data_IF_062034184937
#
_entry.id   IF_062034184937
#
_cell.length_a   1.000
_cell.length_b   1.000
_cell.length_c   1.000
_cell.angle_alpha   90.00
_cell.angle_beta   90.00
_cell.angle_gamma   90.00
#
_symmetry.space_group_name_H-M   'P 1'
#
loop_
_entity.id
_entity.type
_entity.pdbx_description
1 polymer ?
#
# COMPACT_ATOMS: atom_id res chain seq x y z
N UNK A 1 -9.15 -8.23 -7.29
CA UNK A 1 -9.06 -6.88 -7.03
C UNK A 1 -8.80 -5.91 -5.95
N UNK A 2 -9.94 -5.82 -4.95
CA UNK A 2 -9.56 -5.19 -3.87
C UNK A 2 -8.26 -5.08 -3.12
N UNK A 3 -7.23 -6.25 -2.87
CA UNK A 3 -6.31 -6.46 -2.36
C UNK A 3 -5.13 -6.05 -3.16
N UNK A 4 -5.42 -6.12 -4.55
CA UNK A 4 -4.36 -5.20 -5.25
C UNK A 4 -4.32 -3.82 -4.52
N UNK A 5 -5.25 -3.70 -5.04
CA UNK A 5 -5.91 -1.74 -4.58
C UNK A 5 -5.16 -1.47 -3.26
N UNK A 6 -5.09 -2.26 -1.53
CA UNK A 6 -4.99 -2.33 -0.66
C UNK A 6 -3.03 -2.48 -0.51
N UNK A 7 -3.00 -3.28 -1.25
CA UNK A 7 -1.62 -3.54 -1.34
C UNK A 7 -0.53 -2.07 -1.97
N UNK A 8 -0.91 -1.52 -2.37
CA UNK A 8 -0.62 -0.37 -2.88
C UNK A 8 -0.93 0.95 -2.29
N UNK A 9 -1.96 0.87 -1.52
CA UNK A 9 -2.38 2.49 -0.60
C UNK A 9 -2.09 1.95 0.74
N UNK A 10 -2.27 0.56 1.31
CA UNK A 10 -1.72 0.25 3.10
C UNK A 10 -0.69 -0.77 3.04
N UNK A 11 -0.20 -0.77 3.94
CA UNK A 11 1.27 -1.85 4.37
C UNK A 11 0.93 -3.50 3.85
N UNK A 12 1.30 -3.99 3.05
CA UNK A 12 0.97 -5.35 2.23
C UNK A 12 0.56 -6.44 3.69
N UNK A 13 0.03 -7.52 2.96
CA UNK A 13 -0.77 -8.54 3.96
C UNK A 13 0.80 -9.38 4.54
N UNK A 14 0.77 -10.45 5.54
CA UNK A 14 1.26 -11.26 5.91
C UNK A 14 1.14 -12.48 4.71
N UNK A 15 2.75 -13.26 4.13
CA UNK A 15 2.54 -13.97 3.37
C UNK A 15 1.34 -15.18 3.62
N UNK A 16 0.51 -15.64 2.60
CA UNK A 16 -0.15 -16.96 3.16
C UNK A 16 -1.56 -16.40 4.19
N UNK A 17 -1.88 -15.13 4.66
CA UNK A 17 -2.85 -14.53 5.60
C UNK A 17 -3.36 -13.22 5.01
N UNK A 18 -4.22 -13.48 4.59
CA UNK A 18 -4.64 -11.82 3.64
C UNK A 18 -5.95 -10.94 4.83
N UNK A 19 -5.40 -10.17 4.30
CA UNK A 19 -6.33 -9.63 5.63
C UNK A 19 -7.39 -9.18 5.73
N UNK A 20 -8.08 -8.69 4.16
CA UNK A 20 -9.24 -8.51 4.22
C UNK A 20 -9.54 -9.54 2.80
N UNK A 21 -10.90 -10.19 3.14
CA UNK A 21 -11.68 -11.52 2.56
C UNK A 21 -11.33 -12.94 2.43
N UNK A 22 -11.13 -13.40 3.28
CA UNK A 22 -10.59 -14.89 3.09
C UNK A 22 -11.22 -15.39 1.52
N UNK A 23 -10.38 -16.18 1.09
CA UNK A 23 -9.86 -16.80 0.13
C UNK A 23 -8.98 -18.40 -0.23
N UNK A 24 -9.13 -19.60 -0.10
CA UNK A 24 -8.99 -20.98 0.49
C UNK A 24 -7.92 -21.14 -0.73
N UNK A 25 -7.06 -20.25 -1.45
CA UNK A 25 -6.22 -19.99 -3.11
C UNK A 25 -5.00 -19.02 -2.43
N UNK A 26 -5.13 -17.94 -1.19
CA UNK A 26 -3.91 -17.30 -1.24
C UNK A 26 -3.44 -17.64 -0.70
N UNK A 27 -2.31 -18.81 -0.52
CA UNK A 27 -1.07 -19.62 -0.04
C UNK A 27 -0.24 -18.51 -0.51
N UNK A 28 0.13 -18.12 -1.67
CA UNK A 28 1.67 -17.87 -2.14
C UNK A 28 1.26 -16.18 -2.71
N UNK A 29 -0.13 -15.21 -2.33
CA UNK A 29 -0.14 -13.90 -2.87
C UNK A 29 0.18 -12.93 -1.82
N UNK A 30 1.82 -12.95 -1.45
CA UNK A 30 1.62 -11.82 -0.73
C UNK A 30 1.89 -11.00 -1.79
N UNK A 31 1.20 -9.43 -2.03
CA UNK A 31 1.43 -8.65 -2.94
C UNK A 31 1.82 -7.35 -2.32
N UNK A 32 3.06 -7.05 -2.70
CA UNK A 32 3.83 -5.44 -1.89
C UNK A 32 3.93 -4.67 -3.00
N UNK A 33 3.08 -3.21 -2.97
CA UNK A 33 3.27 -2.48 -4.20
C UNK A 33 3.10 -1.26 -2.92
N UNK A 34 3.45 -1.51 -1.65
CA UNK A 34 3.21 -0.13 -0.57
C UNK A 34 4.87 1.13 -0.26
N UNK A 35 4.37 1.95 -0.36
CA UNK A 35 6.00 2.94 -0.36
C UNK A 35 5.35 3.34 1.14
N UNK A 36 6.47 3.07 2.21
CA UNK A 36 6.15 3.00 3.34
C UNK A 36 6.45 5.08 3.44
N UNK A 37 5.85 5.27 4.23
CA UNK A 37 5.39 6.58 4.65
C UNK A 37 4.43 7.84 3.39
N UNK A 38 4.95 7.28 2.25
CA UNK A 38 4.15 7.52 0.89
C UNK A 38 2.93 7.00 0.02
N UNK A 39 2.86 5.95 0.48
CA UNK A 39 1.80 5.08 -0.23
C UNK A 39 1.68 5.86 -1.71
N UNK A 40 0.74 5.66 -1.81
CA UNK A 40 0.47 6.55 -3.62
C UNK A 40 0.41 8.14 -3.91
N UNK A 41 0.33 8.71 -2.93
CA UNK A 41 0.59 9.78 -2.38
C UNK A 41 0.89 11.10 -3.18
N UNK A 42 2.72 10.40 -3.57
CA UNK A 42 3.98 11.26 -4.33
C UNK A 42 3.25 11.04 -5.68
N UNK A 43 2.83 9.30 -5.82
CA UNK A 43 2.58 9.02 -7.36
C UNK A 43 1.55 9.72 -7.86
N UNK A 44 0.56 9.79 -7.23
CA UNK A 44 -0.89 11.09 -7.56
C UNK A 44 -0.97 12.31 -7.87
N UNK A 45 0.16 13.32 -6.86
CA UNK A 45 0.48 14.15 -6.88
C UNK A 45 1.47 14.51 -8.48
N UNK A 46 2.43 13.42 -8.32
CA UNK A 46 3.56 13.94 -9.78
C UNK A 46 2.22 13.82 -10.96
N UNK A 47 1.44 12.22 -11.37
CA UNK A 47 0.92 12.76 -12.07
C UNK A 47 -0.16 13.45 -12.78
N UNK A 48 -0.97 13.97 -11.23
CA UNK A 48 -1.35 15.37 -11.39
C UNK A 48 -0.76 16.51 -12.10
N UNK A 49 0.50 16.74 -11.77
CA UNK A 49 1.31 17.80 -12.05
C UNK A 49 1.75 17.34 -13.32
N UNK A 50 2.40 16.31 -13.53
CA UNK A 50 3.21 16.06 -14.91
C UNK A 50 2.27 14.95 -15.74
N UNK A 51 0.99 15.10 -16.11
CA UNK A 51 0.76 13.74 -17.38
C UNK A 51 1.22 13.18 -18.19
N UNK A 52 1.85 14.35 -19.00
CA UNK A 52 2.31 13.37 -20.47
C UNK A 52 3.87 13.07 -20.04
N UNK A 53 4.33 12.82 -18.65
CA UNK A 53 5.41 12.37 -18.48
C UNK A 53 5.59 10.56 -18.86
N UNK A 54 6.86 10.24 -19.38
CA UNK A 54 6.64 9.36 -19.12
C UNK A 54 6.67 7.65 -18.41
N UNK A 55 6.70 8.33 -17.38
CA UNK A 55 6.72 7.74 -15.85
C UNK A 55 5.29 7.48 -15.31
N UNK A 56 4.88 8.40 -15.80
CA UNK A 56 2.93 8.19 -15.75
C UNK A 56 2.35 7.42 -16.79
N UNK A 57 2.96 7.39 -17.70
CA UNK A 57 2.59 6.06 -18.82
C UNK A 57 2.94 4.91 -18.35
N UNK A 58 3.87 4.48 -18.33
CA UNK A 58 4.51 3.59 -17.80
C UNK A 58 3.95 2.59 -16.47
N UNK A 59 3.54 3.75 -15.45
CA UNK A 59 2.71 2.85 -14.16
C UNK A 59 1.24 2.41 -14.36
N UNK A 60 0.59 3.49 -15.72
CA UNK A 60 -0.75 2.78 -16.12
C UNK A 60 -0.43 1.36 -16.85
N UNK A 61 0.29 1.33 -17.32
CA UNK A 61 0.99 0.29 -18.18
C UNK A 61 1.11 -1.07 -16.82
N UNK A 62 1.83 -0.43 -15.78
CA UNK A 62 1.80 -1.74 -14.42
C UNK A 62 0.90 -1.95 -14.43
N UNK A 63 -0.39 -0.79 -13.67
CA UNK A 63 -1.44 -1.09 -13.07
C UNK A 63 -2.76 -1.98 -14.13
N UNK A 64 -2.44 -1.84 -14.95
CA UNK A 64 -3.49 -2.60 -15.94
C UNK A 64 -2.74 -4.00 -16.37
N UNK A 65 -1.26 -3.85 -16.20
CA UNK A 65 -1.14 -5.49 -16.05
C UNK A 65 -1.18 -6.31 -14.56
N UNK A 66 -0.81 -5.10 -13.47
CA UNK A 66 -1.50 -5.49 -12.09
C UNK A 66 -3.50 -6.25 -12.10
N UNK A 67 -3.96 -5.57 -12.93
CA UNK A 67 -5.59 -5.69 -12.92
C UNK A 67 -5.91 -7.04 -13.62
N UNK A 68 -4.85 -7.05 -14.63
CA UNK A 68 -5.65 -7.80 -15.63
C UNK A 68 -4.67 -9.35 -15.26
N UNK A 69 -5.20 -10.21 -15.25
CA UNK A 69 -4.92 -11.85 -14.52
C UNK A 69 -4.06 -12.21 -15.98
N UNK A 70 -4.59 -12.22 -16.90
CA UNK A 70 -3.61 -12.51 -18.54
C UNK A 70 -2.49 -12.03 -18.70
N UNK A 71 -2.30 -10.45 -18.60
CA UNK A 71 -1.29 -9.70 -18.67
C UNK A 71 -0.37 -9.45 -17.21
N UNK A 72 -0.88 -9.93 -16.05
CA UNK A 72 -0.11 -10.14 -14.77
C UNK A 72 0.45 -11.51 -15.06
N UNK A 73 0.15 -12.77 -15.69
CA UNK A 73 0.78 -14.02 -15.88
C UNK A 73 1.87 -14.23 -17.32
N UNK A 74 1.75 -12.94 -17.98
CA UNK A 74 3.08 -12.91 -18.91
C UNK A 74 4.34 -12.92 -18.32
N UNK A 75 4.47 -12.02 -17.10
CA UNK A 75 5.44 -11.99 -15.65
C UNK A 75 6.11 -13.44 -15.69
N UNK A 76 5.02 -14.72 -15.67
CA UNK A 76 5.61 -16.11 -15.41
C UNK A 76 5.15 -17.03 -16.59
N UNK A 77 5.56 -16.60 -17.74
CA UNK A 77 5.49 -17.24 -18.60
C UNK A 77 3.78 -17.85 -19.44
N UNK A 78 2.81 -17.33 -18.86
CA UNK A 78 1.84 -17.47 -18.96
C UNK A 78 1.23 -18.53 -18.54
N UNK A 79 1.94 -18.76 -17.16
CA UNK A 79 1.37 -19.75 -16.29
C UNK A 79 0.30 -19.41 -15.31
N UNK A 80 -0.85 -19.93 -15.35
CA UNK A 80 -2.20 -19.72 -14.97
C UNK A 80 -2.42 -19.18 -12.93
N UNK A 81 -1.54 -18.77 -12.65
CA UNK A 81 -0.95 -18.30 -11.30
C UNK A 81 -1.28 -16.39 -11.35
N UNK A 82 -1.45 -16.00 -10.29
CA UNK A 82 -1.54 -14.47 -10.28
C UNK A 82 -0.18 -14.24 -9.26
N UNK A 83 1.01 -13.49 -10.17
CA UNK A 83 2.63 -13.47 -10.06
C UNK A 83 2.81 -11.82 -9.90
N UNK A 84 3.43 -11.69 -8.67
CA UNK A 84 3.24 -10.50 -8.03
C UNK A 84 4.84 -9.97 -7.96
N UNK A 85 6.03 -11.22 -8.29
CA UNK A 85 7.38 -10.58 -8.12
C UNK A 85 7.91 -9.42 -8.90
N UNK A 86 7.10 -9.27 -9.95
CA UNK A 86 7.01 -8.37 -11.01
C UNK A 86 6.73 -6.54 -10.24
N UNK A 87 6.44 -6.90 -9.49
CA UNK A 87 5.87 -5.46 -8.73
C UNK A 87 6.90 -4.95 -7.80
N UNK A 88 8.70 -5.06 -7.91
CA UNK A 88 9.26 -4.05 -7.84
C UNK A 88 9.75 -3.22 -8.97
N UNK A 89 9.08 -3.72 -10.15
CA UNK A 89 9.00 -2.55 -11.27
C UNK A 89 8.55 -1.24 -11.09
N UNK A 90 6.93 -1.10 -10.82
CA UNK A 90 6.51 0.09 -10.66
C UNK A 90 6.26 0.47 -9.11
N UNK A 91 6.83 -0.38 -8.12
CA UNK A 91 7.67 0.20 -6.84
C UNK A 91 8.42 1.44 -7.23
N UNK A 92 9.83 0.49 -7.95
CA UNK A 92 10.56 1.79 -8.22
C UNK A 92 10.39 2.96 -9.09
N UNK A 93 9.13 3.05 -9.97
CA UNK A 93 8.77 4.30 -10.75
C UNK A 93 7.89 4.65 -9.65
N UNK A 94 7.50 4.04 -9.28
CA UNK A 94 6.79 5.23 -8.22
C UNK A 94 7.26 5.42 -6.67
N UNK A 95 8.74 5.12 -6.10
CA UNK A 95 9.69 5.66 -5.84
C UNK A 95 10.09 6.88 -6.72
N UNK A 96 10.83 6.68 -7.72
CA UNK A 96 11.56 7.53 -8.77
C UNK A 96 10.11 8.94 -8.97
N UNK A 97 8.99 8.73 -8.94
CA UNK A 97 8.32 9.88 -9.15
C UNK A 97 7.69 10.20 -8.22
N UNK A 98 7.77 9.92 -6.57
CA UNK A 98 7.71 10.17 -5.35
C UNK A 98 9.04 11.41 -4.92
N UNK A 99 9.94 11.12 -5.15
CA UNK A 99 11.12 11.52 -5.18
C UNK A 99 11.37 12.96 -6.15
N UNK A 100 10.52 12.98 -7.59
CA UNK A 100 10.85 13.96 -8.26
C UNK A 100 9.44 14.87 -7.63
N UNK A 101 8.48 14.57 -7.35
CA UNK A 101 7.29 15.05 -6.42
C UNK A 101 8.25 16.21 -5.10
N UNK A 102 8.68 15.42 -4.46
CA UNK A 102 9.19 16.05 -3.25
C UNK A 102 10.44 16.95 -3.48
N UNK A 103 11.42 16.72 -4.63
CA UNK A 103 12.22 17.94 -5.39
C UNK A 103 11.52 19.10 -6.13
N UNK A 104 10.36 18.76 -6.78
CA UNK A 104 9.50 20.33 -7.67
C UNK A 104 9.12 20.70 -6.66
N UNK A 105 8.77 21.74 -5.38
CA UNK A 105 8.07 22.68 -4.73
C UNK A 105 6.91 23.08 -5.61
N UNK A 106 6.43 23.04 -7.11
CA UNK A 106 5.17 23.06 -7.41
C UNK A 106 4.43 21.98 -7.54
N UNK A 107 4.63 21.10 -7.05
CA UNK A 107 3.47 19.97 -7.05
C UNK A 107 3.18 19.89 -5.67
N UNK A 108 2.06 19.78 -5.32
CA UNK A 108 1.48 19.85 -3.86
C UNK A 108 0.86 17.97 -3.80
N UNK A 109 1.56 17.79 -2.62
CA UNK A 109 0.87 16.70 -2.21
C UNK A 109 -0.69 16.72 -1.18
N UNK A 110 -1.38 17.85 -1.29
CA UNK A 110 -2.59 17.12 -0.58
C UNK A 110 -3.89 16.92 -1.42
N UNK A 111 -3.92 16.78 -2.84
CA UNK A 111 -4.39 15.96 -3.78
C UNK A 111 -4.31 14.11 -3.57
N UNK A 112 -3.19 14.20 -3.13
CA UNK A 112 -1.93 12.49 -3.56
C UNK A 112 -2.89 12.10 -1.61
N UNK A 113 -2.39 13.16 -1.06
CA UNK A 113 -2.89 12.45 0.52
C UNK A 113 -4.27 12.18 0.62
N UNK A 114 -5.28 13.27 0.23
CA UNK A 114 -6.79 12.97 -0.32
C UNK A 114 -7.51 11.60 -0.55
N UNK A 115 -6.44 11.31 -1.33
CA UNK A 115 -7.31 10.31 -1.94
C UNK A 115 -7.00 8.84 -1.61
N UNK A 116 -5.24 8.85 -0.94
CA UNK A 116 -4.70 7.58 -0.34
C UNK A 116 -5.70 7.53 1.16
N UNK A 117 -6.21 8.58 1.96
CA UNK A 117 -6.69 9.09 3.17
C UNK A 117 -8.45 8.33 3.03
N UNK A 118 -8.86 8.36 1.49
CA UNK A 118 -10.18 8.43 0.94
C UNK A 118 -9.97 6.74 0.67
N UNK A 119 -9.24 6.23 0.15
CA UNK A 119 -8.92 5.09 -0.19
C UNK A 119 -8.74 3.63 0.95
N UNK A 120 -8.18 4.61 2.34
CA UNK A 120 -7.63 3.68 3.36
C UNK A 120 -9.50 3.75 4.31
N UNK A 121 -10.00 5.07 4.17
CA UNK A 121 -10.87 5.21 4.97
C UNK A 121 -12.51 4.10 4.55
N UNK A 122 -11.91 3.46 3.16
CA UNK A 122 -13.04 3.16 2.15
C UNK A 122 -12.57 1.15 2.75
N UNK A 123 -11.50 0.87 2.46
CA UNK A 123 -10.86 -0.11 3.39
C UNK A 123 -11.66 -0.39 4.42
N UNK A 124 -11.73 0.45 5.66
CA UNK A 124 -11.68 0.69 7.16
C UNK A 124 -13.09 0.11 7.04
N UNK A 125 -13.85 1.08 6.63
CA UNK A 125 -15.61 1.52 6.04
C UNK A 125 -15.74 -0.49 6.25
N UNK A 126 -14.86 -1.45 4.92
CA UNK A 126 -15.04 -2.58 3.87
C UNK A 126 -15.44 -3.44 5.06
N UNK A 127 -13.61 -3.06 6.00
CA UNK A 127 -13.44 -4.32 7.44
C UNK A 127 -14.94 -4.34 8.38
N UNK A 128 -15.30 -3.00 8.66
CA UNK A 128 -16.49 -3.34 9.70
C UNK A 128 -17.70 -3.38 9.42
N UNK A 129 -18.00 -3.49 7.72
CA UNK A 129 -18.94 -3.98 7.38
C UNK A 129 -19.67 -5.21 7.99
N UNK A 130 -21.15 -5.29 8.71
CA UNK A 130 -21.69 -6.75 8.87
C UNK A 130 -21.59 -8.00 8.03
N UNK A 131 -21.15 -8.82 8.08
CA UNK A 131 -21.68 -10.50 7.42
C UNK A 131 -22.46 -10.78 8.37
N UNK A 132 -23.22 -11.65 7.63
CA UNK A 132 -23.87 -13.07 7.64
C UNK A 132 -23.16 -13.99 8.00
N UNK A 133 -23.49 -15.11 9.37
CA UNK A 133 -22.52 -15.92 9.97
C UNK A 133 -23.42 -16.96 9.50
N UNK A 134 -22.53 -17.95 9.19
CA UNK A 134 -23.20 -19.25 8.65
C UNK A 134 -24.58 -19.66 9.72
N UNK A 135 -24.77 -19.46 11.12
CA UNK A 135 -25.27 -19.77 11.92
C UNK A 135 -26.77 -18.43 11.93
N UNK A 136 -27.08 -17.74 11.16
CA UNK A 136 -27.79 -16.86 10.59
C UNK A 136 -27.84 -15.44 11.11
N UNK A 137 -26.56 -15.59 12.11
CA UNK A 137 -26.20 -14.28 13.12
C UNK A 137 -25.62 -13.30 12.16
N UNK A 138 -25.87 -11.76 12.55
CA UNK A 138 -25.05 -10.57 11.93
C UNK A 138 -23.85 -10.05 12.94
N UNK A 139 -22.20 -10.87 12.13
CA UNK A 139 -21.47 -10.45 12.90
C UNK A 139 -20.82 -8.86 12.12
N UNK A 140 -20.22 -8.31 12.93
CA UNK A 140 -19.09 -7.04 12.79
C UNK A 140 -17.96 -7.48 13.01
N UNK A 141 -17.21 -6.85 11.92
CA UNK A 141 -15.71 -7.24 11.29
C UNK A 141 -15.36 -8.13 10.83
N UNK A 142 -16.09 -8.88 10.12
CA UNK A 142 -15.97 -10.50 9.79
C UNK A 142 -15.45 -10.43 8.64
N UNK A 143 -14.82 -9.01 7.53
CA UNK A 143 -14.62 -9.22 6.73
C UNK A 143 -12.88 -8.51 6.84
N UNK A 144 -12.32 -8.88 8.41
CA UNK A 144 -11.26 -8.59 8.21
C UNK A 144 -10.86 -9.61 9.23
N UNK A 145 -9.89 -10.55 8.28
CA UNK A 145 -9.82 -12.40 8.89
C UNK A 145 -9.08 -11.85 10.45
N UNK A 146 -8.05 -10.86 10.37
CA UNK A 146 -7.34 -10.88 11.51
C UNK A 146 -7.25 -8.85 11.67
N UNK A 147 -8.33 -8.31 12.74
CA UNK A 147 -8.57 -7.48 12.84
C UNK A 147 -7.48 -6.60 13.82
N UNK A 148 -6.88 -7.63 14.27
CA UNK A 148 -5.38 -6.80 15.25
C UNK A 148 -4.75 -6.11 14.49
N UNK A 149 -4.09 -6.99 13.22
CA UNK A 149 -3.38 -7.00 12.39
C UNK A 149 -3.56 -5.25 11.27
N UNK A 150 -4.98 -5.76 10.77
CA UNK A 150 -5.72 -4.96 10.36
C UNK A 150 -5.53 -3.04 10.90
N UNK A 151 -5.87 -3.44 11.85
CA UNK A 151 -6.15 -2.10 13.13
C UNK A 151 -4.54 -1.42 13.19
N UNK A 152 -3.46 -2.31 13.33
CA UNK A 152 -2.17 -1.61 13.18
C UNK A 152 -1.60 -1.14 11.61
N UNK A 153 -1.96 -2.04 10.73
CA UNK A 153 -1.66 -1.41 9.21
C UNK A 153 -2.31 -0.40 8.81
N UNK A 154 -3.55 0.04 9.53
CA UNK A 154 -4.45 0.98 9.14
C UNK A 154 -3.43 2.05 9.74
N UNK A 155 -3.29 2.05 11.13
CA UNK A 155 -2.83 2.90 12.03
C UNK A 155 -1.63 3.61 11.31
N UNK A 156 -0.50 2.68 11.21
CA UNK A 156 0.76 2.91 10.63
C UNK A 156 0.45 3.88 9.23
N UNK A 157 -0.20 3.20 7.91
CA UNK A 157 -0.34 3.36 7.19
C UNK A 157 -1.16 5.35 6.92
N UNK A 158 -1.69 5.31 7.93
CA UNK A 158 -2.46 6.97 8.39
C UNK A 158 -1.24 8.00 9.18
N UNK A 159 -0.67 7.40 9.98
CA UNK A 159 0.77 8.14 10.79
C UNK A 159 1.74 8.65 9.75
N UNK A 160 2.15 7.85 8.82
CA UNK A 160 2.59 8.29 7.45
C UNK A 160 2.24 9.08 6.55
N UNK A 161 0.94 9.02 6.13
CA UNK A 161 0.47 10.24 5.76
C UNK A 161 0.41 11.36 6.38
N UNK A 162 0.43 11.64 7.90
CA UNK A 162 0.24 12.50 8.62
C UNK A 162 1.70 13.44 8.52
N UNK A 163 2.67 12.62 9.17
CA UNK A 163 3.99 12.95 8.82
C UNK A 163 4.36 13.20 7.02
N UNK A 164 4.17 13.05 6.16
CA UNK A 164 3.98 13.16 4.67
C UNK A 164 3.59 15.00 4.53
N UNK A 165 2.58 14.86 5.16
CA UNK A 165 0.85 15.89 5.53
C UNK A 165 2.03 17.57 5.64
N UNK A 166 2.77 17.10 7.30
CA UNK A 166 3.61 17.95 7.73
C UNK A 166 5.08 18.39 6.92
N UNK A 167 5.69 17.32 6.50
CA UNK A 167 7.00 17.07 6.07
C UNK A 167 6.51 18.31 4.78
N UNK A 168 5.28 18.05 3.55
CA UNK A 168 4.69 19.11 2.50
C UNK A 168 4.97 20.45 3.24
N UNK A 169 4.58 20.79 4.34
CA UNK A 169 4.18 21.58 5.33
C UNK A 169 5.54 22.75 5.42
N UNK A 170 6.32 21.91 6.22
CA UNK A 170 7.43 22.15 6.14
C UNK A 170 8.47 22.71 4.73
N UNK A 171 8.37 21.90 3.61
CA UNK A 171 9.03 22.06 2.54
C UNK A 171 8.01 23.25 1.79
N UNK A 172 7.02 23.31 1.66
CA UNK A 172 6.16 24.77 1.22
C UNK A 172 6.46 26.02 1.83
N UNK A 173 6.65 25.97 3.51
CA UNK A 173 7.21 27.06 4.10
C UNK A 173 8.84 27.38 3.67
N UNK A 174 9.64 26.76 2.85
CA UNK A 174 10.67 27.40 2.25
C UNK A 174 12.00 26.41 3.30
N UNK A 175 11.41 25.64 4.32
CA UNK A 175 12.72 25.51 5.68
C UNK A 175 12.89 24.10 5.23
N UNK A 176 14.53 23.75 5.59
CA UNK A 176 14.97 22.58 5.44
C UNK A 176 13.71 21.71 5.85
N UNK A 177 13.71 20.05 4.81
CA UNK A 177 12.66 19.09 4.87
C UNK A 177 13.52 17.87 4.94
N UNK A 178 14.80 17.77 4.50
CA UNK A 178 15.41 16.69 3.39
C UNK A 178 15.63 15.90 4.91
N UNK A 179 16.47 16.40 6.28
CA UNK A 179 16.19 15.42 7.08
C UNK A 179 14.96 14.88 7.93
N UNK A 180 14.35 15.65 7.94
CA UNK A 180 12.58 15.43 8.55
C UNK A 180 12.41 13.82 7.16
N UNK A 181 12.11 14.20 6.18
CA UNK A 181 11.98 13.35 4.79
C UNK A 181 12.33 12.06 5.40
N UNK A 182 13.57 12.06 5.20
CA UNK A 182 14.63 11.11 5.58
C UNK A 182 15.02 10.13 6.93
N UNK A 183 14.62 10.58 7.87
CA UNK A 183 14.58 9.86 9.43
C UNK A 183 12.63 9.85 9.34
N UNK A 184 11.71 10.14 9.11
CA UNK A 184 10.38 9.87 8.99
C UNK A 184 10.56 8.26 7.88
N UNK A 185 11.11 8.83 6.49
CA UNK A 185 10.72 7.21 5.89
C UNK A 185 11.57 6.36 6.42
N UNK A 186 12.53 6.48 7.15
CA UNK A 186 13.51 5.12 7.95
C UNK A 186 12.80 4.74 8.78
N UNK A 187 12.04 5.64 9.57
CA UNK A 187 11.10 5.33 10.77
C UNK A 187 9.77 4.35 10.29
N UNK A 188 9.48 5.16 8.68
CA UNK A 188 8.14 4.45 8.35
C UNK A 188 8.12 2.82 8.13
N UNK A 189 9.63 2.62 7.37
CA UNK A 189 9.88 1.77 6.85
C UNK A 189 10.30 0.09 7.89
N UNK A 190 10.71 0.77 9.08
CA UNK A 190 11.01 0.08 10.31
C UNK A 190 9.72 -0.04 10.84
N UNK A 191 8.88 0.39 11.05
CA UNK A 191 7.55 0.05 11.53
C UNK A 191 6.98 -0.53 10.99
N UNK A 192 6.60 -0.54 9.58
CA UNK A 192 5.76 -1.50 8.31
C UNK A 192 6.46 -2.64 8.59
N UNK A 193 8.34 -3.05 8.30
CA UNK A 193 9.17 -4.04 8.29
C UNK A 193 8.88 -4.57 9.64
N UNK A 194 8.88 -4.15 11.25
CA UNK A 194 8.67 -4.65 12.37
C UNK A 194 6.85 -4.97 12.36
N UNK A 195 6.37 -4.59 11.86
CA UNK A 195 4.36 -4.86 12.49
C UNK A 195 4.69 -6.27 11.22
N UNK A 196 5.40 -5.82 9.86
CA UNK A 196 4.75 -7.82 9.46
C UNK A 196 5.41 -8.69 9.63
N UNK A 197 7.03 -8.56 10.06
CA UNK A 197 7.40 -9.70 10.85
C UNK A 197 7.18 -9.97 12.43
N UNK A 198 6.39 -8.97 12.94
CA UNK A 198 6.09 -9.92 14.09
C UNK A 198 4.48 -10.39 14.01
N UNK A 199 3.45 -9.91 12.74
CA UNK A 199 2.53 -10.86 12.88
C UNK A 199 3.02 -11.63 11.60
N UNK A 200 3.84 -12.23 10.96
CA UNK A 200 4.46 -12.92 10.05
C UNK A 200 4.76 -14.28 11.41
N UNK A 201 5.05 -13.99 12.39
CA UNK A 201 5.85 -15.03 13.26
C UNK A 201 3.94 -14.93 13.74
N UNK A 202 3.41 -14.55 14.08
CA UNK A 202 2.67 -14.93 15.29
C UNK A 202 1.42 -15.23 14.64
N UNK A 203 1.17 -14.94 13.86
CA UNK A 203 0.19 -15.61 12.50
C UNK A 203 1.03 -17.19 11.78
N UNK A 204 1.77 -17.12 12.03
CA UNK A 204 2.45 -18.58 11.63
C UNK A 204 2.89 -18.89 10.33
N UNK A 205 2.85 -17.50 9.71
CA UNK A 205 3.72 -17.46 8.19
C UNK A 205 5.40 -17.87 8.30
N UNK A 206 5.83 -17.33 9.28
CA UNK A 206 7.19 -17.34 9.51
C UNK A 206 7.39 -18.52 10.60
N UNK A 207 8.70 -19.14 10.70
CA UNK A 207 9.08 -19.55 11.59
C UNK A 207 9.59 -18.64 13.11
N UNK A 208 9.36 -19.08 13.89
CA UNK A 208 9.58 -18.20 15.42
C UNK A 208 11.00 -18.32 15.56
N UNK A 209 11.78 -19.14 14.75
CA UNK A 209 13.12 -19.27 15.66
C UNK A 209 13.91 -19.64 14.15
N UNK A 210 14.85 -19.31 14.23
CA UNK A 210 15.89 -19.36 12.93
C UNK A 210 17.32 -19.79 13.55
#
# INVERSE_FOLDING_TARGET
LVRIIQSFFMIPDVPARPNLFSSDGAKWSSIGGYLPMFSMAGVIAFAKAKRKHWSVKLIIICMICAFIPILNSAFYTFNSSYYARWFYMPILIMAMMTAQALDDRSIRFKSGIAICGGVMAAMAVIAILPKKTTDGDIAWFEFANYPAYFAVVLIISIAGLLLLYFIDRLRRKGRSFMTAALVSTVTACVACTSSVVYFGVTLGSYPATY
#
